data_IF_750554722157
#
_entry.id   IF_750554722157
#
_cell.length_a   1.000
_cell.length_b   1.000
_cell.length_c   1.000
_cell.angle_alpha   90.00
_cell.angle_beta   90.00
_cell.angle_gamma   90.00
#
_symmetry.space_group_name_H-M   'P 1'
#
loop_
_entity.id
_entity.type
_entity.pdbx_description
1 polymer ?
#
# COMPACT_ATOMS: atom_id res chain seq x y z
N UNK A 1 1.62 -4.70 18.40
CA UNK A 1 0.29 -4.14 17.59
C UNK A 1 -0.28 -4.64 15.97
N UNK A 2 -1.66 -4.50 16.65
CA UNK A 2 -2.00 -5.12 14.71
C UNK A 2 -2.89 -3.97 14.23
N UNK A 3 -2.80 -3.05 12.76
CA UNK A 3 -4.08 -1.92 12.65
C UNK A 3 -4.59 -2.61 11.42
N UNK A 4 -6.04 -2.67 11.51
CA UNK A 4 -6.51 -2.51 10.07
C UNK A 4 -6.82 -1.36 9.08
N UNK A 5 -6.13 -1.69 8.35
CA UNK A 5 -6.74 -1.31 6.90
C UNK A 5 -7.77 -1.04 6.46
N UNK A 6 -8.32 0.13 5.66
CA UNK A 6 -9.69 0.21 5.56
C UNK A 6 -9.27 -0.54 3.88
N UNK A 7 -10.85 -1.06 3.22
CA UNK A 7 -10.87 -1.48 2.16
C UNK A 7 -9.85 -0.81 0.91
N UNK A 8 -9.20 -1.47 -0.12
CA UNK A 8 -9.02 -0.57 -0.98
C UNK A 8 -9.88 0.17 -2.00
N UNK A 9 -9.82 0.90 -2.93
CA UNK A 9 -10.33 1.28 -3.69
C UNK A 9 -10.55 0.11 -5.28
N UNK A 10 -11.23 -0.23 -5.96
CA UNK A 10 -10.58 -1.31 -6.60
C UNK A 10 -11.41 -0.53 -8.04
N UNK A 11 -11.67 0.82 -8.27
CA UNK A 11 -12.04 1.75 -9.52
C UNK A 11 -11.33 3.10 -9.16
N UNK A 12 -10.55 3.42 -9.97
CA UNK A 12 -9.91 4.91 -10.27
C UNK A 12 -10.81 5.66 -10.39
N UNK A 13 -10.23 7.10 -10.64
CA UNK A 13 -10.80 8.52 -11.19
C UNK A 13 -9.69 8.17 -12.43
N UNK A 14 -8.82 8.14 -12.33
CA UNK A 14 -7.70 8.36 -13.30
C UNK A 14 -7.50 7.20 -14.20
N UNK A 15 -7.50 6.72 -15.63
CA UNK A 15 -6.97 5.70 -16.22
C UNK A 15 -5.81 5.45 -16.18
N UNK A 16 -5.77 4.33 -16.47
CA UNK A 16 -4.57 3.32 -16.57
C UNK A 16 -3.37 4.14 -17.50
N UNK A 17 -3.80 4.62 -19.00
CA UNK A 17 -3.19 5.58 -19.60
C UNK A 17 -2.56 6.59 -19.16
N UNK A 18 -3.45 7.55 -18.71
CA UNK A 18 -3.38 8.95 -17.95
C UNK A 18 -1.90 8.46 -16.55
N UNK A 19 -2.16 7.85 -16.03
CA UNK A 19 -1.43 7.38 -14.94
C UNK A 19 0.08 6.55 -15.42
N UNK A 20 -0.08 6.24 -16.44
CA UNK A 20 1.41 5.98 -17.00
C UNK A 20 2.11 7.29 -17.85
N UNK A 21 1.34 8.02 -18.56
CA UNK A 21 1.82 9.47 -18.84
C UNK A 21 2.00 10.75 -18.12
N UNK A 22 1.21 10.58 -16.63
CA UNK A 22 1.92 11.61 -15.78
C UNK A 22 2.85 10.91 -14.75
N UNK A 23 3.14 9.96 -15.08
CA UNK A 23 3.98 9.60 -13.68
C UNK A 23 5.47 10.23 -13.65
N UNK A 24 5.76 10.47 -12.62
CA UNK A 24 7.14 10.97 -12.57
C UNK A 24 7.99 11.27 -10.79
N UNK A 25 9.06 10.99 -10.79
CA UNK A 25 9.37 11.03 -9.46
C UNK A 25 9.34 12.35 -8.41
N UNK A 26 9.04 12.24 -7.42
CA UNK A 26 9.19 13.53 -6.33
C UNK A 26 9.54 13.26 -5.57
N UNK A 27 10.36 14.10 -5.05
CA UNK A 27 11.50 14.29 -3.64
C UNK A 27 11.10 15.19 -3.04
N UNK A 28 9.89 15.87 -3.10
CA UNK A 28 9.19 17.08 -1.92
C UNK A 28 8.75 16.77 -1.84
N UNK A 29 7.81 17.03 -0.46
CA UNK A 29 6.51 16.87 0.09
C UNK A 29 5.91 17.71 0.94
N UNK A 30 4.65 18.05 0.95
CA UNK A 30 4.33 18.72 2.03
C UNK A 30 4.18 18.21 3.35
N UNK A 31 3.69 19.06 4.31
CA UNK A 31 3.64 18.28 5.87
C UNK A 31 2.27 17.43 6.12
N UNK A 32 1.70 17.41 5.33
CA UNK A 32 0.39 16.89 5.77
C UNK A 32 0.85 15.55 5.95
N UNK A 33 -0.17 14.82 6.88
CA UNK A 33 -0.22 13.47 7.14
C UNK A 33 -0.66 12.49 6.01
N UNK A 34 -0.35 11.20 5.09
CA UNK A 34 -0.87 10.69 4.81
C UNK A 34 -2.46 10.03 6.01
N UNK A 35 -3.50 9.90 4.99
CA UNK A 35 -4.95 9.55 5.54
C UNK A 35 -4.59 7.94 5.91
N UNK A 36 -4.68 7.15 6.26
CA UNK A 36 -5.03 5.75 6.64
C UNK A 36 -5.48 4.90 5.15
N UNK A 37 -6.14 5.77 4.54
CA UNK A 37 -6.82 5.29 3.33
C UNK A 37 -5.85 5.33 2.38
N UNK A 38 -5.60 6.69 2.05
CA UNK A 38 -4.36 6.67 0.80
C UNK A 38 -2.60 5.37 1.26
N UNK A 39 -2.53 5.21 2.51
CA UNK A 39 -1.58 4.27 2.61
C UNK A 39 -2.04 2.79 2.08
N UNK A 40 -3.45 2.41 2.51
CA UNK A 40 -3.86 1.22 2.75
C UNK A 40 -4.13 1.03 0.85
N UNK A 41 -4.29 1.69 0.40
CA UNK A 41 -4.68 2.22 -1.51
C UNK A 41 -2.92 1.50 -2.12
N UNK A 42 -2.08 2.23 -1.55
CA UNK A 42 -0.72 2.08 -2.00
C UNK A 42 -0.28 0.90 -1.39
N UNK A 43 -0.42 0.31 -0.74
CA UNK A 43 -0.06 -0.82 0.00
C UNK A 43 -0.33 -2.09 -0.43
N UNK A 44 -1.55 -2.09 -0.77
CA UNK A 44 -2.72 -3.08 -1.66
C UNK A 44 -2.40 -2.71 -3.30
N UNK A 45 -1.71 -1.84 -3.83
CA UNK A 45 -1.81 -2.08 -5.27
C UNK A 45 0.06 -2.29 -5.25
N UNK A 46 0.74 -1.93 -4.35
CA UNK A 46 1.88 -2.51 -4.21
C UNK A 46 1.83 -4.24 -4.05
N UNK A 47 1.38 -4.79 -3.03
CA UNK A 47 1.67 -6.23 -2.73
C UNK A 47 0.17 -6.68 -2.20
N UNK A 48 -1.05 -6.26 -2.19
CA UNK A 48 -2.07 -6.59 -1.69
C UNK A 48 -2.70 -7.73 -2.73
N UNK A 49 -3.71 -8.09 -1.87
CA UNK A 49 -4.46 -9.08 -3.29
C UNK A 49 -5.61 -8.79 -4.20
N UNK A 50 -5.67 -9.85 -4.73
CA UNK A 50 -6.66 -9.34 -6.25
C UNK A 50 -7.75 -10.34 -5.67
N UNK A 51 -8.71 -10.27 -7.06
CA UNK A 51 -9.94 -11.62 -6.47
C UNK A 51 -9.79 -12.62 -6.80
N UNK A 52 -8.41 -13.16 -7.49
CA UNK A 52 -8.19 -14.38 -7.39
C UNK A 52 -7.47 -14.67 -6.27
N UNK A 53 -7.30 -14.54 -5.27
CA UNK A 53 -6.06 -14.80 -4.07
C UNK A 53 -4.81 -15.14 -4.83
N UNK A 54 -4.63 -14.22 -5.36
CA UNK A 54 -3.03 -13.95 -5.80
C UNK A 54 -2.56 -12.27 -5.47
N UNK A 55 -1.53 -11.98 -5.76
CA UNK A 55 -0.45 -11.13 -5.13
C UNK A 55 -1.12 -9.80 -6.71
N UNK A 56 -1.65 -8.19 -6.28
CA UNK A 56 -1.69 -6.96 -7.40
C UNK A 56 -0.36 -7.21 -8.34
N UNK A 57 1.32 -8.02 -7.63
CA UNK A 57 2.20 -7.93 -8.49
C UNK A 57 2.15 -8.91 -8.83
N UNK A 58 2.55 -9.45 -10.54
CA UNK A 58 3.13 -11.01 -10.96
C UNK A 58 4.44 -11.33 -10.24
N UNK A 59 4.60 -12.61 -9.78
CA UNK A 59 5.69 -13.11 -9.78
C UNK A 59 5.92 -14.78 -9.96
N UNK A 60 7.58 -14.75 -10.22
CA UNK A 60 7.94 -15.97 -11.24
C UNK A 60 7.62 -17.32 -10.04
N UNK A 61 6.64 -17.88 -11.22
CA UNK A 61 6.43 -19.21 -10.44
C UNK A 61 5.62 -18.76 -9.33
N UNK A 62 4.59 -17.60 -9.07
CA UNK A 62 3.61 -17.68 -7.70
C UNK A 62 3.90 -17.77 -6.46
N UNK A 63 5.55 -17.63 -6.16
CA UNK A 63 6.28 -17.38 -5.27
C UNK A 63 6.65 -16.08 -4.19
N UNK A 64 6.33 -15.10 -4.64
CA UNK A 64 6.26 -14.20 -3.74
C UNK A 64 7.33 -13.52 -2.88
N UNK A 65 8.23 -13.68 -3.01
CA UNK A 65 9.49 -13.97 -2.22
C UNK A 65 9.56 -12.22 -1.33
N UNK A 66 8.86 -11.30 -1.97
CA UNK A 66 8.90 -10.15 -1.21
C UNK A 66 7.91 -9.95 0.15
N UNK A 67 8.82 -9.16 0.82
CA UNK A 67 7.97 -8.29 2.44
C UNK A 67 7.89 -7.10 1.72
N UNK A 68 6.66 -6.63 2.64
CA UNK A 68 6.84 -5.03 2.50
C UNK A 68 6.64 -4.43 3.81
N UNK A 69 7.55 -3.44 3.82
CA UNK A 69 7.41 -3.08 5.39
C UNK A 69 7.25 -1.36 5.18
N UNK A 70 6.85 -1.01 6.08
CA UNK A 70 6.17 0.44 6.22
C UNK A 70 7.25 1.56 7.55
N UNK A 71 8.37 2.33 7.15
CA UNK A 71 8.34 3.65 8.36
C UNK A 71 7.35 4.57 8.10
N UNK A 72 6.32 4.71 9.17
CA UNK A 72 5.64 5.52 9.53
C UNK A 72 6.44 6.99 10.03
N UNK A 73 6.10 7.74 9.62
CA UNK A 73 6.61 8.88 10.46
C UNK A 73 5.08 9.90 10.51
N UNK A 74 4.60 10.09 9.65
CA UNK A 74 3.24 10.84 9.66
C UNK A 74 1.81 10.62 9.16
N UNK A 75 1.48 9.70 9.33
CA UNK A 75 0.26 8.71 8.64
C UNK A 75 -1.21 8.84 10.17
N UNK A 76 -2.31 9.56 9.50
CA UNK A 76 -3.65 9.95 10.35
C UNK A 76 -3.61 8.45 11.41
N UNK A 77 -3.96 8.92 12.75
CA UNK A 77 -4.37 7.64 13.05
C UNK A 77 -3.28 6.26 13.39
N UNK A 78 -2.25 6.43 13.63
CA UNK A 78 -1.16 5.72 12.97
C UNK A 78 0.22 6.26 13.77
N UNK A 79 0.52 5.49 15.39
CA UNK A 79 1.21 5.97 15.74
C UNK A 79 2.77 5.47 14.70
N UNK A 80 3.98 6.79 14.78
CA UNK A 80 5.39 6.29 14.56
C UNK A 80 5.78 5.29 14.43
N UNK A 81 6.50 4.32 13.61
CA UNK A 81 6.90 3.43 13.66
C UNK A 81 7.86 2.59 12.42
N UNK A 82 8.03 1.18 12.50
CA UNK A 82 8.39 0.38 11.84
C UNK A 82 6.95 -0.68 11.27
N UNK A 83 6.62 -1.09 10.79
CA UNK A 83 5.20 -1.88 10.32
C UNK A 83 5.57 -2.61 9.47
N UNK A 84 5.09 -4.51 9.36
CA UNK A 84 5.06 -5.11 8.47
C UNK A 84 3.88 -5.04 7.79
N UNK A 85 3.53 -5.46 6.28
CA UNK A 85 2.31 -5.35 5.94
C UNK A 85 1.79 -6.27 5.78
N UNK A 86 0.75 -7.41 6.11
CA UNK A 86 -0.03 -8.46 5.66
C UNK A 86 -0.92 -8.29 4.78
N UNK A 87 -0.60 -8.41 2.90
CA UNK A 87 -1.37 -8.40 2.22
C UNK A 87 -2.38 -9.60 2.55
N UNK A 88 -2.59 -10.50 2.98
CA UNK A 88 -3.41 -11.64 3.02
C UNK A 88 -4.59 -11.21 4.09
N UNK A 89 -4.54 -10.46 5.23
CA UNK A 89 -5.31 -10.15 6.05
C UNK A 89 -5.78 -8.69 5.91
N UNK A 90 -4.78 -7.55 5.12
CA UNK A 90 -4.41 -6.65 4.75
C UNK A 90 -4.78 -5.49 5.99
N UNK A 91 -3.77 -6.22 6.63
CA UNK A 91 -2.85 -4.90 8.12
C UNK A 91 -2.25 -4.63 8.14
N UNK A 92 -1.72 -3.83 8.88
CA UNK A 92 -0.44 -3.53 9.68
C UNK A 92 -0.25 -4.24 10.70
N UNK A 93 1.43 -4.93 10.96
CA UNK A 93 1.82 -5.21 12.57
C UNK A 93 2.99 -4.52 12.60
N UNK A 94 3.15 -3.84 13.98
CA UNK A 94 4.04 -3.16 14.29
C UNK A 94 5.10 -3.92 15.32
N UNK A 95 6.30 -4.14 14.31
CA UNK A 95 7.84 -4.53 14.69
C UNK A 95 8.22 -4.40 15.99
#
# INVERSE_FOLDING_TARGET
MEVKLPEPRNKGEMSLEEAIYKRKSIRRYTSEPLTLGELSQVLWAAYGMNIWGKRTSPSAGARYPFEVYTVVSSVEGLDPGLYHYDGKKHVLKLI
#
